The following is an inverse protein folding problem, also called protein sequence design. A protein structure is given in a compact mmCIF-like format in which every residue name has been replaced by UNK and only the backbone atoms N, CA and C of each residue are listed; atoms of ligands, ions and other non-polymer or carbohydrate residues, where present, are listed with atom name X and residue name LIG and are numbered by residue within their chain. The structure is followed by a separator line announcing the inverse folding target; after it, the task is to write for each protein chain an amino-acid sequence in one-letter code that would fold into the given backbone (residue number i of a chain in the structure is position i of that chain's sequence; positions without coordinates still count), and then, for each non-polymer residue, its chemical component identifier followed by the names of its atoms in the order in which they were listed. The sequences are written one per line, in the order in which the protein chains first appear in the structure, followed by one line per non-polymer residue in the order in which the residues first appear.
data_IF_265725926334
#
_entry.id   IF_265725926334
#
_cell.length_a   1.000
_cell.length_b   1.000
_cell.length_c   1.000
_cell.angle_alpha   90.00
_cell.angle_beta   90.00
_cell.angle_gamma   90.00
#
_symmetry.space_group_name_H-M   'P 1'
#
loop_
_entity.id
_entity.type
_entity.pdbx_description
1 polymer ?
#
# COMPACT_ATOMS: atom_id res chain seq x y z
N UNK A 1 -30.35 11.51 -0.60
CA UNK A 1 -28.80 11.04 -1.17
C UNK A 1 -28.73 10.21 -0.34
N UNK A 2 -28.48 8.98 -0.99
CA UNK A 2 -28.81 7.66 -0.69
C UNK A 2 -27.55 7.31 0.19
N UNK A 3 -27.70 6.40 1.36
CA UNK A 3 -26.31 6.59 2.30
C UNK A 3 -25.49 5.62 2.09
N UNK A 4 -24.25 5.71 1.07
CA UNK A 4 -23.37 4.81 0.92
C UNK A 4 -22.90 3.79 1.74
N UNK A 5 -23.11 2.07 1.24
CA UNK A 5 -22.74 1.51 2.49
C UNK A 5 -21.48 1.65 3.07
N UNK A 6 -21.12 2.03 4.20
CA UNK A 6 -20.20 2.19 4.67
C UNK A 6 -19.17 0.96 5.57
N UNK A 7 -20.11 0.14 5.23
CA UNK A 7 -19.18 -1.40 5.19
C UNK A 7 -19.16 -2.29 4.05
N UNK A 8 -18.34 -3.24 3.86
CA UNK A 8 -18.43 -4.74 3.30
C UNK A 8 -19.33 -5.76 3.89
N UNK A 9 -20.49 -6.61 3.05
CA UNK A 9 -20.58 -7.67 3.55
C UNK A 9 -19.13 -8.55 3.64
N UNK A 10 -19.62 -9.68 3.97
CA UNK A 10 -18.55 -10.72 4.30
C UNK A 10 -18.26 -11.29 2.83
N UNK A 11 -19.13 -11.69 2.41
CA UNK A 11 -19.44 -12.10 0.83
C UNK A 11 -18.40 -10.81 -0.32
N UNK A 12 -19.06 -9.76 0.22
CA UNK A 12 -18.42 -8.56 -0.95
C UNK A 12 -16.79 -8.78 -0.47
N UNK A 13 -16.35 -8.69 1.01
CA UNK A 13 -15.38 -8.66 1.34
C UNK A 13 -14.30 -9.77 0.57
N UNK A 14 -14.72 -11.17 1.30
CA UNK A 14 -14.06 -12.19 0.63
C UNK A 14 -13.92 -12.02 -1.16
N UNK A 15 -14.98 -11.86 -2.15
CA UNK A 15 -14.70 -11.54 -3.54
C UNK A 15 -13.43 -10.28 -3.75
N UNK A 16 -13.77 -9.28 -2.86
CA UNK A 16 -12.51 -8.49 -3.30
C UNK A 16 -11.88 -8.99 -2.90
N UNK A 17 -10.99 -9.54 -2.53
CA UNK A 17 -9.88 -10.23 -1.59
C UNK A 17 -9.66 -11.49 -2.59
N UNK A 18 -10.06 -12.51 -3.01
CA UNK A 18 -9.69 -13.42 -3.96
C UNK A 18 -9.66 -12.64 -4.94
N UNK A 19 -10.62 -11.97 -5.49
CA UNK A 19 -9.86 -11.20 -7.14
C UNK A 19 -8.65 -10.16 -7.16
N UNK A 20 -8.34 -9.63 -5.98
CA UNK A 20 -6.81 -9.19 -5.76
C UNK A 20 -6.01 -10.33 -5.74
N UNK A 21 -6.22 -11.50 -5.14
CA UNK A 21 -5.12 -12.12 -4.54
C UNK A 21 -4.75 -12.94 -6.74
N UNK A 22 -6.19 -13.49 -7.57
CA UNK A 22 -5.92 -13.60 -8.53
C UNK A 22 -5.05 -12.67 -9.30
N UNK A 23 -5.32 -11.50 -9.77
CA UNK A 23 -4.68 -10.24 -10.35
C UNK A 23 -2.89 -10.32 -9.74
N UNK A 24 -3.00 -10.38 -8.60
CA UNK A 24 -1.64 -10.34 -8.55
C UNK A 24 -0.87 -11.31 -8.78
N UNK A 25 -1.50 -12.31 -8.51
CA UNK A 25 -0.47 -14.46 -9.02
C UNK A 25 -0.46 -13.78 -10.95
N UNK A 26 -1.19 -13.36 -11.27
CA UNK A 26 -1.32 -13.01 -12.86
C UNK A 26 -0.28 -12.03 -13.43
N UNK A 27 -0.19 -11.09 -12.53
CA UNK A 27 0.89 -9.91 -12.86
C UNK A 27 2.48 -10.61 -12.33
N UNK A 28 2.38 -11.02 -11.54
CA UNK A 28 3.05 -11.87 -10.88
C UNK A 28 4.08 -12.80 -11.85
N UNK A 29 3.55 -13.96 -12.23
CA UNK A 29 3.66 -15.05 -13.52
C UNK A 29 3.98 -13.70 -14.66
N UNK A 30 3.35 -12.35 -14.75
CA UNK A 30 3.62 -11.93 -16.51
C UNK A 30 4.93 -11.41 -15.94
N UNK A 31 5.40 -10.80 -14.73
CA UNK A 31 6.49 -9.90 -14.52
C UNK A 31 7.82 -10.63 -14.46
N UNK A 32 7.51 -12.04 -14.17
CA UNK A 32 8.49 -13.20 -13.60
C UNK A 32 10.11 -13.02 -14.40
N UNK A 33 10.53 -12.45 -13.11
CA UNK A 33 11.88 -11.84 -13.13
C UNK A 33 11.97 -10.75 -13.21
N UNK A 34 10.94 -9.67 -13.15
CA UNK A 34 11.43 -8.12 -12.93
C UNK A 34 11.35 -7.85 -11.70
N UNK A 35 12.09 -6.60 -11.28
CA UNK A 35 12.30 -6.03 -9.81
C UNK A 35 11.02 -6.33 -9.02
N UNK A 36 10.87 -6.71 -7.82
CA UNK A 36 9.57 -6.75 -6.83
C UNK A 36 8.64 -5.76 -7.08
N UNK A 37 9.44 -3.95 -6.62
CA UNK A 37 8.84 -3.26 -7.09
C UNK A 37 8.00 -2.73 -8.11
N UNK A 38 8.62 -3.40 -9.33
CA UNK A 38 7.77 -3.19 -10.54
C UNK A 38 6.92 -4.05 -10.54
N UNK A 39 6.65 -5.16 -10.58
CA UNK A 39 5.58 -6.18 -10.08
C UNK A 39 4.62 -5.19 -9.31
N UNK A 40 5.14 -5.38 -8.07
CA UNK A 40 4.00 -4.51 -6.89
C UNK A 40 3.10 -3.00 -7.80
N UNK A 41 4.24 -2.25 -8.24
CA UNK A 41 3.20 -1.12 -9.10
C UNK A 41 2.60 -1.42 -10.42
N UNK A 42 2.67 -2.36 -10.69
CA UNK A 42 2.00 -2.94 -11.90
C UNK A 42 0.62 -3.69 -11.07
N UNK A 43 0.53 -3.96 -9.87
CA UNK A 43 -0.42 -4.53 -9.16
C UNK A 43 -1.73 -2.96 -9.01
N UNK A 44 -0.96 -1.89 -9.04
CA UNK A 44 -2.00 -0.86 -8.52
C UNK A 44 -3.10 -0.81 -9.24
N UNK A 45 -3.38 -0.94 -10.33
CA UNK A 45 -4.61 -0.60 -11.08
C UNK A 45 -5.79 -1.60 -10.76
N UNK A 46 -5.25 -2.85 -10.07
CA UNK A 46 -6.35 -3.54 -9.91
C UNK A 46 -6.60 -3.54 -8.49
N UNK A 47 -6.41 -2.46 -7.55
CA UNK A 47 -6.84 -2.25 -6.11
C UNK A 47 -7.98 -1.37 -6.41
N UNK A 48 -9.17 -2.21 -6.21
CA UNK A 48 -11.03 -1.55 -6.50
C UNK A 48 -11.01 -0.45 -5.39
N UNK A 49 -10.08 0.17 -4.53
CA UNK A 49 -10.36 1.66 -4.03
C UNK A 49 -9.39 2.50 -4.23
N UNK A 50 -9.73 3.19 -4.84
CA UNK A 50 -8.36 4.62 -4.91
C UNK A 50 -7.77 4.95 -4.01
N UNK A 51 -8.43 5.00 -2.78
CA UNK A 51 -7.51 5.47 -1.56
C UNK A 51 -6.41 4.23 -1.02
N UNK A 52 -6.97 3.30 -1.29
CA UNK A 52 -5.56 1.77 -1.11
C UNK A 52 -5.29 1.85 -2.25
N UNK A 53 -5.24 1.92 -3.45
CA UNK A 53 -4.00 2.30 -4.56
C UNK A 53 -3.28 3.52 -3.89
N UNK A 54 -3.38 4.81 -3.63
CA UNK A 54 -2.57 5.83 -3.08
C UNK A 54 -1.63 5.38 -2.04
N UNK A 55 -2.14 4.65 -0.88
CA UNK A 55 -1.65 4.03 0.39
C UNK A 55 -0.41 3.45 -0.16
N UNK A 56 -0.86 2.33 -0.82
CA UNK A 56 -0.04 0.45 -1.47
C UNK A 56 0.92 1.75 -2.49
N UNK A 57 0.72 2.63 -3.01
CA UNK A 57 1.64 3.27 -4.15
C UNK A 57 2.44 4.17 -3.24
N UNK A 58 2.38 4.75 -2.31
CA UNK A 58 3.05 5.09 -1.20
C UNK A 58 4.00 4.10 -0.23
N UNK A 59 3.24 3.36 0.30
CA UNK A 59 3.70 2.14 0.49
C UNK A 59 4.99 1.61 0.27
N UNK A 60 4.73 1.01 -1.35
CA UNK A 60 6.02 0.60 -2.16
C UNK A 60 7.27 1.42 -2.06
N UNK A 61 7.14 2.45 -2.62
CA UNK A 61 8.10 3.97 -2.60
C UNK A 61 8.93 3.90 -1.30
N UNK A 62 8.17 3.62 -0.43
CA UNK A 62 8.81 3.95 1.35
C UNK A 62 9.32 2.61 1.60
N UNK A 63 8.69 1.65 1.34
CA UNK A 63 9.53 0.44 1.51
C UNK A 63 10.94 -0.13 0.83
N UNK A 64 11.04 -0.06 -0.68
CA UNK A 64 12.01 -0.15 -1.58
C UNK A 64 12.78 1.07 -0.97
N UNK A 65 12.76 1.95 -1.07
CA UNK A 65 13.30 3.16 -1.05
C UNK A 65 14.11 3.76 0.52
N UNK A 66 13.06 3.38 1.33
CA UNK A 66 13.53 3.80 2.76
C UNK A 66 13.79 3.02 3.62
N UNK A 67 13.06 1.47 3.36
CA UNK A 67 13.45 0.62 4.32
C UNK A 67 14.82 -0.71 3.42
N UNK A 68 14.19 -0.56 2.30
CA UNK A 68 15.48 -1.84 1.78
C UNK A 68 16.68 -1.30 0.93
N UNK A 69 16.73 -0.41 0.81
CA UNK A 69 17.70 0.33 0.57
C UNK A 69 18.35 1.52 1.26
N UNK A 70 17.44 2.23 1.93
CA UNK A 70 18.24 2.89 3.05
C UNK A 70 18.32 4.00 2.40
N UNK A 71 17.54 4.63 1.06
CA UNK A 71 17.96 6.11 0.37
C UNK A 71 17.10 7.33 0.76
N UNK A 72 15.97 6.78 1.69
CA UNK A 72 15.29 7.90 2.26
C UNK A 72 15.92 8.03 3.89
N UNK A 73 15.63 8.90 4.71
CA UNK A 73 15.45 9.05 5.91
C UNK A 73 14.17 8.68 6.65
N UNK A 74 14.07 7.82 7.42
CA UNK A 74 12.71 7.80 8.17
C UNK A 74 12.90 8.06 9.74
N UNK A 75 11.84 8.45 9.92
CA UNK A 75 11.38 8.00 11.30
C UNK A 75 11.57 7.00 11.85
N UNK A 76 12.04 6.79 12.95
CA UNK A 76 11.93 4.96 13.75
C UNK A 76 10.97 4.60 13.66
N UNK A 77 9.54 5.29 13.95
CA UNK A 77 8.67 4.40 13.95
C UNK A 77 7.88 4.47 12.76
N UNK A 78 8.14 5.08 11.44
CA UNK A 78 8.05 4.50 10.17
C UNK A 78 8.91 3.21 9.47
N UNK A 79 10.11 3.43 10.18
CA UNK A 79 10.54 1.91 10.09
C UNK A 79 10.39 0.85 10.22
N UNK A 80 9.59 0.86 11.36
CA UNK A 80 8.72 -0.42 11.97
C UNK A 80 7.21 -0.67 11.15
N UNK A 81 6.33 0.76 10.74
CA UNK A 81 5.18 0.54 10.57
C UNK A 81 5.51 0.04 8.89
N UNK A 82 6.31 0.88 8.08
CA UNK A 82 6.27 0.09 6.49
C UNK A 82 5.83 -0.50 5.92
N UNK A 83 7.14 -1.56 6.65
CA UNK A 83 7.04 -3.40 6.53
C UNK A 83 5.64 -3.58 6.74
N UNK A 84 4.92 -3.55 8.07
CA UNK A 84 3.53 -4.28 8.16
C UNK A 84 2.16 -3.93 7.48
N UNK A 85 2.88 -2.54 6.91
CA UNK A 85 1.55 -2.18 6.20
C UNK A 85 1.42 -2.42 4.30
N UNK A 86 3.04 -2.68 4.54
CA UNK A 86 3.60 -3.65 2.77
C UNK A 86 3.00 -4.66 2.45
N UNK A 87 3.67 -5.40 4.14
CA UNK A 87 3.06 -7.24 3.55
C UNK A 87 1.40 -7.25 3.77
N UNK A 88 0.94 -6.52 4.96
CA UNK A 88 -0.81 -6.67 4.80
C UNK A 88 -1.58 -6.11 3.58
N UNK A 89 -1.26 -5.09 2.86
CA UNK A 89 -1.81 -4.70 1.64
C UNK A 89 -1.63 -5.83 0.59
N UNK A 90 -0.10 -6.56 0.82
CA UNK A 90 0.12 -7.88 -0.43
C UNK A 90 -0.88 -8.95 0.44
N UNK A 91 -1.19 -9.21 1.62
CA UNK A 91 -1.91 -10.44 1.91
C UNK A 91 -3.14 -10.14 1.65
N UNK A 92 -3.51 -9.10 1.71
CA UNK A 92 -5.24 -9.14 1.67
C UNK A 92 -5.70 -7.61 0.64
N UNK A 93 -4.57 -7.17 -0.15
CA UNK A 93 -5.56 -5.55 -0.30
C UNK A 93 -5.46 -4.67 0.35
N UNK A 94 -5.67 -4.65 1.84
CA UNK A 94 -5.34 -4.34 3.20
C UNK A 94 -7.39 -3.54 3.29
N UNK A 95 -8.37 -4.32 2.67
CA UNK A 95 -9.47 -4.42 2.64
C UNK A 95 -9.91 -5.05 4.08
N UNK A 96 -10.77 -3.71 4.59
CA UNK A 96 -11.29 -4.34 6.03
C UNK A 96 -12.83 -4.38 5.74
N UNK A 97 -13.74 -4.41 6.76
CA UNK A 97 -14.87 -5.06 6.88
C UNK A 97 -15.90 -3.00 7.18
N UNK A 98 -14.63 -2.29 7.08
CA UNK A 98 -14.91 -0.94 7.23
C UNK A 98 -14.16 0.24 6.41
N UNK A 99 -15.12 0.56 5.10
CA UNK A 99 -14.72 1.52 4.36
C UNK A 99 -14.15 3.00 4.84
N UNK A 100 -14.30 3.33 6.29
CA UNK A 100 -14.20 4.57 6.90
C UNK A 100 -12.65 4.40 7.32
N UNK A 101 -12.19 3.00 8.04
CA UNK A 101 -11.27 2.53 8.79
C UNK A 101 -10.15 2.29 7.34
N UNK A 102 -10.51 1.94 6.60
CA UNK A 102 -9.67 2.09 5.33
C UNK A 102 -8.86 3.81 4.74
N UNK A 103 -10.23 4.92 4.80
CA UNK A 103 -9.89 6.14 4.76
C UNK A 103 -9.67 6.62 5.82
N UNK A 104 -9.24 6.22 7.10
CA UNK A 104 -8.10 6.40 7.96
C UNK A 104 -6.93 6.07 8.08
N UNK A 105 -6.95 4.94 8.03
CA UNK A 105 -5.59 4.37 7.69
C UNK A 105 -5.12 5.20 6.16
N UNK A 106 -5.03 5.34 5.19
CA UNK A 106 -4.62 5.98 4.19
C UNK A 106 -4.54 7.46 4.45
N UNK A 107 -5.08 7.94 5.24
CA UNK A 107 -4.99 9.50 5.87
C UNK A 107 -4.01 9.55 6.79
N UNK A 108 -4.07 8.83 7.88
CA UNK A 108 -2.93 8.40 8.72
C UNK A 108 -1.72 8.11 8.61
N UNK A 109 -1.71 7.23 7.36
CA UNK A 109 -0.44 7.08 6.87
C UNK A 109 0.02 8.01 6.27
N UNK A 110 -0.45 8.83 5.05
CA UNK A 110 -0.37 10.19 4.70
C UNK A 110 0.29 11.39 5.53
N UNK A 111 -0.19 11.26 6.70
CA UNK A 111 0.19 12.14 7.95
C UNK A 111 1.77 11.60 8.11
N UNK A 112 1.40 10.20 8.48
CA UNK A 112 3.05 9.46 9.12
C UNK A 112 4.05 10.23 8.58
N UNK A 113 3.56 9.72 7.59
CA UNK A 113 5.19 9.69 6.08
C UNK A 113 5.01 11.31 5.52
N UNK A 114 4.37 12.41 6.14
CA UNK A 114 4.56 13.61 5.79
C UNK A 114 5.78 14.33 6.61
N UNK A 115 6.45 13.55 7.85
CA UNK A 115 6.80 14.13 8.80
C UNK A 115 8.11 13.62 8.24
N UNK A 116 9.60 14.26 7.38
CA UNK A 116 10.43 13.99 6.95
C UNK A 116 11.31 13.10 6.40
N UNK A 117 10.63 12.82 5.12
CA UNK A 117 11.37 12.07 3.93
C UNK A 117 12.03 12.94 3.25
N UNK A 118 13.22 13.01 3.77
CA UNK A 118 14.31 13.86 3.00
C UNK A 118 15.17 12.44 1.86
N UNK A 119 15.20 13.13 1.12
CA UNK A 119 16.29 11.75 0.01
C UNK A 119 17.80 12.36 0.76
N UNK A 120 18.38 11.40 1.03
CA UNK A 120 19.86 12.18 1.56
C UNK A 120 20.82 12.64 0.58
N UNK A 121 20.32 12.79 -0.41
CA UNK A 121 21.32 13.25 -1.79
C UNK A 121 21.08 14.89 -1.39
N UNK A 122 20.19 15.53 -0.27
CA UNK A 122 19.56 16.62 -0.06
C UNK A 122 20.82 17.29 0.67
N UNK A 123 21.42 16.43 1.93
CA UNK A 123 22.35 16.91 2.76
C UNK A 123 23.92 17.46 1.72
N UNK A 124 23.71 18.29 1.12
CA UNK A 124 24.53 19.44 1.25
C UNK A 124 25.22 20.21 2.19
N UNK A 125 26.79 19.70 2.10
CA UNK A 125 27.24 20.23 3.49
C UNK A 125 27.01 21.71 3.65
#
# INVERSE_FOLDING_TARGET
MGKYATHYTDEELQALKEQWFKDRRRISEKLAGMEPHDIDTACLPYLNNKTLQRLFRHTIYLYHFGVKTGDLDLHKREEALIPEVYEEIKKNGYFSSSKITEKKIANWFGKAVSRQTRHKSFKKY
#
